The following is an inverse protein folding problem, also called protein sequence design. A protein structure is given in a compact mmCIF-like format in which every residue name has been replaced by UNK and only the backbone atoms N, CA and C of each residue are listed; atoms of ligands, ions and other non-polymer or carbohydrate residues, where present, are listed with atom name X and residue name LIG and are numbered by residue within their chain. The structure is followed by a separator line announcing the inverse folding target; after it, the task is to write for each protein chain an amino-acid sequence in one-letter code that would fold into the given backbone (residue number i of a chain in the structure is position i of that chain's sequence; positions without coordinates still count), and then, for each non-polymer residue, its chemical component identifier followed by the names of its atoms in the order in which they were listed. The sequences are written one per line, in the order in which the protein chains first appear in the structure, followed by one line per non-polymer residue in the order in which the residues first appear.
data_IF_954046780190
#
_entry.id   IF_954046780190
#
_cell.length_a   1.000
_cell.length_b   1.000
_cell.length_c   1.000
_cell.angle_alpha   90.00
_cell.angle_beta   90.00
_cell.angle_gamma   90.00
#
_symmetry.space_group_name_H-M   'P 1'
#
loop_
_entity.id
_entity.type
_entity.pdbx_description
1 polymer ?
#
# COMPACT_ATOMS: atom_id res chain seq x y z
N UNK A 1 9.75 -21.29 21.07
CA UNK A 1 8.36 -20.58 21.38
C UNK A 1 6.65 -21.13 21.48
N UNK A 2 6.15 -22.11 21.21
CA UNK A 2 5.17 -23.13 21.20
C UNK A 2 5.68 -24.22 22.47
N UNK A 3 6.26 -24.47 22.69
CA UNK A 3 6.23 -25.25 24.10
C UNK A 3 6.34 -24.60 25.25
N UNK A 4 6.18 -23.43 25.60
CA UNK A 4 5.78 -22.74 26.40
C UNK A 4 4.33 -21.86 26.56
N UNK A 5 3.50 -22.14 25.39
CA UNK A 5 1.93 -21.37 25.46
C UNK A 5 1.05 -21.86 24.84
N UNK A 6 0.55 -22.64 25.32
CA UNK A 6 -0.89 -22.86 24.96
C UNK A 6 -1.74 -21.99 24.02
N UNK A 7 -2.19 -22.35 22.68
CA UNK A 7 -2.59 -21.61 21.70
C UNK A 7 -1.84 -20.21 21.26
N UNK A 8 -0.53 -20.54 20.80
CA UNK A 8 0.75 -19.55 20.45
C UNK A 8 0.35 -19.10 18.98
N UNK A 9 0.17 -18.40 18.75
CA UNK A 9 0.21 -17.98 17.06
C UNK A 9 1.23 -17.24 16.40
N UNK A 10 1.99 -18.04 15.23
CA UNK A 10 3.28 -17.33 14.93
C UNK A 10 2.98 -16.61 13.31
N UNK A 11 3.27 -15.63 13.23
CA UNK A 11 3.26 -15.06 12.02
C UNK A 11 4.11 -14.91 10.96
N UNK A 12 3.85 -15.45 9.84
CA UNK A 12 5.53 -15.63 8.86
C UNK A 12 5.12 -14.09 7.96
N UNK A 13 5.92 -13.60 7.54
CA UNK A 13 5.76 -12.34 6.23
C UNK A 13 6.93 -12.00 5.79
N UNK A 14 7.10 -12.14 4.89
CA UNK A 14 8.08 -11.34 3.80
C UNK A 14 8.03 -11.25 2.73
N UNK A 15 9.06 -10.40 1.96
CA UNK A 15 9.10 -10.05 0.70
C UNK A 15 9.34 -10.98 -0.42
N UNK A 16 7.91 -11.29 -1.45
CA UNK A 16 7.66 -12.03 -2.50
C UNK A 16 9.04 -12.20 -3.22
N UNK A 17 9.86 -10.97 -3.57
CA UNK A 17 10.94 -11.23 -4.17
C UNK A 17 11.99 -12.06 -3.76
N UNK A 18 12.01 -12.22 -2.57
CA UNK A 18 13.15 -12.67 -1.52
C UNK A 18 12.88 -14.26 -2.22
N UNK A 19 11.67 -14.83 -2.85
CA UNK A 19 11.75 -16.10 -3.27
C UNK A 19 12.13 -16.29 -4.62
N UNK A 20 13.29 -15.77 -5.35
CA UNK A 20 13.71 -15.70 -6.77
C UNK A 20 13.65 -14.75 -7.22
N UNK A 21 13.28 -13.62 -6.90
CA UNK A 21 13.24 -12.35 -7.86
C UNK A 21 14.32 -11.48 -7.17
N UNK A 22 15.38 -11.37 -6.16
CA UNK A 22 16.19 -11.09 -6.09
C UNK A 22 17.56 -11.81 -6.27
N UNK A 23 18.67 -11.08 -6.66
CA UNK A 23 19.71 -11.60 -7.00
C UNK A 23 20.48 -12.61 -6.18
N UNK A 24 21.19 -13.85 -6.59
CA UNK A 24 21.03 -15.09 -6.02
C UNK A 24 20.09 -15.81 -5.25
N UNK A 25 19.10 -15.30 -4.77
CA UNK A 25 17.99 -16.56 -3.90
C UNK A 25 17.22 -17.02 -4.91
N UNK A 26 17.09 -16.81 -6.42
CA UNK A 26 16.49 -18.09 -7.20
C UNK A 26 16.80 -19.53 -6.81
N UNK A 27 18.52 -19.45 -6.86
CA UNK A 27 19.37 -20.78 -6.61
C UNK A 27 19.33 -21.71 -5.18
N UNK A 28 19.30 -20.51 -4.26
CA UNK A 28 18.86 -20.91 -3.06
C UNK A 28 17.68 -21.51 -2.77
N UNK A 29 16.52 -20.60 -3.23
CA UNK A 29 15.56 -21.10 -2.85
C UNK A 29 15.06 -22.39 -3.67
N UNK A 30 14.92 -22.33 -5.01
CA UNK A 30 14.41 -23.38 -5.49
C UNK A 30 15.53 -24.91 -6.38
N UNK A 31 16.70 -24.33 -6.81
CA UNK A 31 17.86 -25.01 -7.40
C UNK A 31 18.21 -25.98 -5.53
N UNK A 32 19.03 -24.91 -4.66
CA UNK A 32 19.57 -25.77 -3.75
C UNK A 32 18.20 -26.57 -2.51
N UNK A 33 16.77 -26.23 -3.18
CA UNK A 33 15.84 -26.88 -2.40
C UNK A 33 15.01 -26.22 -1.30
N UNK A 34 15.60 -25.16 -0.38
CA UNK A 34 15.15 -24.87 0.58
C UNK A 34 13.47 -24.36 0.67
N UNK A 35 13.22 -23.95 -0.17
CA UNK A 35 11.34 -23.47 -0.08
C UNK A 35 10.66 -24.89 0.00
N UNK A 36 11.11 -25.98 -1.02
CA UNK A 36 10.19 -27.70 -0.89
C UNK A 36 10.83 -28.26 0.49
N UNK A 37 11.96 -27.66 1.26
CA UNK A 37 12.53 -28.28 2.67
C UNK A 37 11.72 -27.68 3.56
N UNK A 38 11.27 -25.96 3.22
CA UNK A 38 10.58 -25.44 4.73
C UNK A 38 9.40 -26.09 4.68
N UNK A 39 8.49 -26.13 3.16
CA UNK A 39 6.98 -27.30 3.54
C UNK A 39 7.28 -27.88 3.28
N UNK A 40 8.25 -29.07 3.77
CA UNK A 40 8.21 -30.75 4.14
C UNK A 40 8.51 -30.47 5.16
N UNK A 41 8.77 -30.19 6.00
CA UNK A 41 9.54 -29.16 7.42
C UNK A 41 8.34 -29.00 8.57
N UNK A 42 7.54 -28.31 7.67
CA UNK A 42 6.09 -27.74 8.02
C UNK A 42 4.79 -28.93 8.48
N UNK A 43 5.08 -29.62 7.18
CA UNK A 43 3.99 -30.84 7.02
C UNK A 43 4.50 -31.90 7.73
N UNK A 44 5.32 -32.13 7.97
CA UNK A 44 6.09 -33.28 9.28
C UNK A 44 6.44 -32.99 10.48
N UNK A 45 5.71 -31.44 10.77
CA UNK A 45 5.48 -30.98 12.29
C UNK A 45 3.80 -30.88 12.45
N UNK A 46 3.06 -31.65 11.36
CA UNK A 46 1.44 -31.16 11.80
C UNK A 46 0.46 -31.87 13.16
N UNK A 47 1.37 -32.73 13.52
CA UNK A 47 0.73 -32.85 14.92
C UNK A 47 0.74 -31.73 15.79
N UNK A 48 1.72 -31.14 16.03
CA UNK A 48 2.14 -29.85 17.29
C UNK A 48 1.96 -28.68 16.46
N UNK A 49 1.88 -28.21 14.73
CA UNK A 49 2.07 -27.41 14.56
C UNK A 49 0.93 -27.14 13.41
N UNK A 50 -0.11 -26.10 13.45
CA UNK A 50 -1.03 -26.03 11.97
C UNK A 50 -0.62 -24.82 11.47
N UNK A 51 -0.39 -25.25 10.32
CA UNK A 51 -0.96 -23.58 9.04
C UNK A 51 -2.54 -23.69 9.33
N UNK A 52 -2.72 -22.31 9.33
CA UNK A 52 -4.09 -21.47 8.85
C UNK A 52 -3.89 -20.13 8.19
N UNK A 53 -4.51 -20.20 7.66
CA UNK A 53 -5.12 -18.66 7.39
C UNK A 53 -5.02 -17.19 7.87
N UNK A 54 -5.23 -16.31 7.98
CA UNK A 54 -5.17 -15.05 8.99
C UNK A 54 -6.76 -15.11 8.88
N UNK A 55 -7.68 -15.02 8.29
CA UNK A 55 -8.91 -15.20 8.36
C UNK A 55 -9.45 -16.24 9.26
N UNK A 56 -8.92 -17.94 9.31
CA UNK A 56 -9.06 -18.63 10.23
C UNK A 56 -7.98 -18.19 11.45
N UNK A 57 -7.58 -17.39 11.83
CA UNK A 57 -6.77 -17.07 12.85
C UNK A 57 -7.81 -16.24 13.94
N UNK A 58 -8.23 -15.17 12.69
CA UNK A 58 -9.09 -14.42 13.43
C UNK A 58 -10.54 -14.31 14.07
N UNK A 59 -11.05 -15.81 13.38
CA UNK A 59 -12.04 -16.80 13.48
C UNK A 59 -12.14 -17.33 15.06
N UNK A 60 -10.58 -17.88 14.99
CA UNK A 60 -10.22 -19.29 16.02
C UNK A 60 -10.04 -18.19 17.31
N UNK A 61 -9.25 -17.07 17.43
CA UNK A 61 -8.29 -16.51 18.25
C UNK A 61 -9.30 -15.34 18.71
N UNK A 62 -10.07 -14.77 20.38
CA UNK A 62 -10.51 -13.93 20.78
C UNK A 62 -9.27 -13.17 20.76
N UNK A 63 -9.29 -12.01 20.60
CA UNK A 63 -8.49 -11.01 21.01
C UNK A 63 -7.80 -10.59 22.29
N UNK A 64 -6.81 -10.53 22.60
CA UNK A 64 -6.37 -11.05 24.39
C UNK A 64 -6.28 -9.34 24.60
N UNK A 65 -6.30 -8.24 23.74
CA UNK A 65 -6.36 -6.67 24.29
C UNK A 65 -6.31 -6.09 22.96
N UNK A 66 -5.93 -4.47 23.36
CA UNK A 66 -5.69 -3.40 22.27
C UNK A 66 -4.65 -2.82 22.68
N UNK A 67 -4.12 -2.57 21.88
CA UNK A 67 -2.51 -2.02 21.29
C UNK A 67 -2.97 -0.72 20.66
N UNK A 68 -2.66 0.34 21.16
CA UNK A 68 -1.83 1.73 20.42
C UNK A 68 -1.10 1.22 19.21
N UNK A 69 -0.89 1.52 18.10
CA UNK A 69 0.08 1.72 17.26
C UNK A 69 0.20 3.09 16.54
N UNK A 70 1.31 3.74 17.16
CA UNK A 70 1.92 5.40 16.48
C UNK A 70 2.01 5.01 14.82
N UNK A 71 1.61 6.46 14.74
CA UNK A 71 2.19 6.48 12.62
C UNK A 71 3.84 6.57 12.86
N UNK A 72 3.97 5.19 12.47
CA UNK A 72 5.40 5.03 12.33
C UNK A 72 6.02 4.64 10.83
N UNK A 73 6.86 4.42 10.38
CA UNK A 73 7.28 3.86 8.98
C UNK A 73 8.57 2.79 9.60
N UNK A 74 9.71 2.47 8.42
CA UNK A 74 10.35 1.91 8.43
C UNK A 74 11.68 2.59 8.02
N UNK A 75 13.12 2.20 8.37
CA UNK A 75 14.14 3.19 8.26
C UNK A 75 14.12 4.61 7.27
N UNK A 76 13.76 3.49 6.05
CA UNK A 76 13.89 4.33 4.56
C UNK A 76 12.82 5.45 4.23
N UNK A 77 11.57 4.72 4.64
CA UNK A 77 10.85 5.49 4.67
C UNK A 77 10.72 7.02 5.58
N UNK A 78 11.00 7.02 6.66
CA UNK A 78 11.37 7.77 8.02
C UNK A 78 12.47 8.99 6.92
N UNK A 79 13.40 8.46 6.25
CA UNK A 79 14.51 8.81 5.68
C UNK A 79 13.74 10.09 4.24
N UNK A 80 13.32 9.18 3.50
CA UNK A 80 12.60 9.90 2.20
C UNK A 80 11.38 10.67 2.19
N UNK A 81 10.75 10.70 3.53
CA UNK A 81 9.59 11.68 4.17
C UNK A 81 9.82 12.51 4.53
N UNK A 82 11.25 12.67 4.89
CA UNK A 82 11.85 14.26 5.28
C UNK A 82 12.10 15.09 3.92
N UNK A 83 12.08 16.61 4.07
CA UNK A 83 12.57 17.49 3.32
C UNK A 83 14.03 17.46 2.96
N UNK A 84 14.78 17.80 1.65
CA UNK A 84 15.89 17.60 1.77
C UNK A 84 16.70 18.00 3.04
N UNK A 85 16.84 19.12 3.76
CA UNK A 85 17.50 19.79 4.41
C UNK A 85 17.51 18.16 5.77
N UNK A 86 16.11 17.90 6.20
CA UNK A 86 15.96 16.94 7.37
C UNK A 86 16.29 15.75 7.02
N UNK A 87 16.64 15.24 5.90
CA UNK A 87 17.59 13.71 5.61
C UNK A 87 18.69 13.99 5.75
N UNK A 88 19.92 15.10 5.41
CA UNK A 88 20.42 15.08 5.93
C UNK A 88 21.24 15.01 7.80
N UNK A 89 19.94 16.13 8.25
CA UNK A 89 20.38 16.34 9.74
C UNK A 89 19.97 15.05 10.13
N UNK A 90 18.62 13.72 9.60
CA UNK A 90 18.42 12.93 10.23
C UNK A 90 19.44 11.77 10.23
N UNK A 91 20.57 11.23 8.83
CA UNK A 91 21.43 10.80 8.23
C UNK A 91 22.67 11.20 9.58
N UNK A 92 22.93 12.64 9.81
CA UNK A 92 24.08 13.10 10.77
C UNK A 92 23.86 12.72 12.28
N UNK A 93 22.84 12.84 12.41
CA UNK A 93 22.43 12.19 14.21
C UNK A 93 22.91 10.24 14.06
N UNK A 94 21.95 10.18 13.10
CA UNK A 94 21.87 8.47 12.58
C UNK A 94 23.16 8.08 12.47
N UNK A 95 24.50 8.61 11.94
CA UNK A 95 25.63 8.32 11.83
C UNK A 95 26.47 8.52 13.34
N UNK A 96 25.81 9.51 14.04
CA UNK A 96 26.61 10.18 14.96
C UNK A 96 26.37 9.16 16.53
N UNK A 97 25.40 8.49 16.45
CA UNK A 97 24.84 7.78 17.20
C UNK A 97 25.52 6.37 16.98
N UNK A 98 25.95 5.92 15.72
CA UNK A 98 25.79 4.15 15.21
C UNK A 98 27.22 3.72 16.30
N UNK A 99 27.84 4.46 16.41
CA UNK A 99 29.56 4.03 17.43
C UNK A 99 29.16 4.30 18.96
N UNK A 100 27.70 4.25 19.48
CA UNK A 100 27.31 4.79 20.83
C UNK A 100 27.01 3.08 21.56
N UNK A 101 27.12 2.64 22.73
CA UNK A 101 27.18 1.67 23.35
C UNK A 101 25.33 1.86 23.37
N UNK A 102 25.05 3.10 23.69
CA UNK A 102 23.44 3.05 23.60
C UNK A 102 22.54 3.42 22.77
N UNK A 103 23.13 3.20 21.82
CA UNK A 103 22.25 3.69 20.56
C UNK A 103 20.94 3.00 20.22
N UNK A 104 21.02 1.55 20.44
CA UNK A 104 19.64 0.97 20.55
C UNK A 104 18.66 1.81 20.77
N UNK A 105 18.95 1.68 22.44
CA UNK A 105 18.03 2.97 23.01
C UNK A 105 17.55 4.06 22.35
N UNK A 106 18.26 5.01 21.79
CA UNK A 106 18.03 6.43 21.40
C UNK A 106 17.42 5.83 20.21
N UNK A 107 17.63 4.82 19.41
CA UNK A 107 16.26 4.54 17.72
C UNK A 107 15.20 4.31 17.83
N UNK A 108 14.44 4.06 19.25
CA UNK A 108 13.40 3.69 19.88
C UNK A 108 13.00 5.20 19.89
N UNK A 109 13.43 6.16 20.03
CA UNK A 109 13.01 7.78 19.98
C UNK A 109 13.62 8.42 18.89
N UNK A 110 14.07 8.13 18.02
CA UNK A 110 14.42 8.91 16.95
C UNK A 110 13.48 9.00 16.04
N UNK A 111 12.93 9.54 15.35
CA UNK A 111 12.00 9.80 14.11
C UNK A 111 11.88 10.32 13.09
N UNK A 112 12.21 10.13 12.45
CA UNK A 112 12.06 10.91 10.53
C UNK A 112 10.44 11.30 10.49
N UNK A 113 10.29 11.02 9.05
CA UNK A 113 8.86 11.62 8.62
C UNK A 113 8.09 9.66 8.74
N UNK A 114 7.08 9.90 7.99
CA UNK A 114 5.76 8.53 7.80
C UNK A 114 5.57 8.93 6.74
N UNK A 115 4.39 7.20 5.96
CA UNK A 115 3.84 7.66 5.25
C UNK A 115 3.41 8.87 4.67
N UNK A 116 2.28 9.47 5.77
CA UNK A 116 1.80 10.86 5.56
C UNK A 116 2.56 12.23 5.07
N UNK A 117 3.93 12.12 5.90
CA UNK A 117 4.22 13.08 5.14
C UNK A 117 5.40 12.98 3.46
N UNK A 118 5.50 11.55 3.53
CA UNK A 118 5.74 11.15 2.27
C UNK A 118 4.76 11.63 1.31
N UNK A 119 3.64 11.11 1.45
CA UNK A 119 2.45 11.94 -0.02
C UNK A 119 2.27 13.05 -0.03
N UNK A 120 2.59 14.00 1.10
CA UNK A 120 2.69 15.40 0.70
C UNK A 120 4.03 16.10 0.38
N UNK A 121 5.19 15.32 0.51
CA UNK A 121 6.36 15.45 -0.17
C UNK A 121 6.27 15.43 -1.82
N UNK A 122 5.72 14.47 -2.40
CA UNK A 122 5.14 14.02 -3.48
C UNK A 122 4.03 14.22 -4.24
N UNK A 123 3.27 15.06 -4.54
CA UNK A 123 1.73 15.50 -4.96
C UNK A 123 1.45 14.15 -5.89
N UNK A 124 2.00 13.96 -6.98
CA UNK A 124 1.58 12.77 -7.69
C UNK A 124 1.93 11.02 -7.00
N UNK A 125 2.46 10.88 -6.06
CA UNK A 125 2.16 9.88 -4.93
C UNK A 125 0.74 10.25 -4.02
N UNK A 126 0.19 11.20 -3.77
CA UNK A 126 -0.82 12.09 -3.08
C UNK A 126 -2.07 11.79 -4.14
N UNK A 127 -1.92 12.30 -5.26
CA UNK A 127 -2.77 12.10 -6.13
C UNK A 127 -3.29 10.78 -6.57
N UNK A 128 -2.43 9.83 -6.47
CA UNK A 128 -2.79 8.62 -7.12
C UNK A 128 -3.84 7.71 -5.51
N UNK A 129 -2.95 8.11 -4.54
CA UNK A 129 -3.74 7.63 -3.05
C UNK A 129 -5.01 8.11 -3.29
N UNK A 130 -5.41 9.61 -3.08
CA UNK A 130 -6.74 10.24 -3.17
C UNK A 130 -7.76 9.43 -3.99
N UNK A 131 -7.21 9.10 -5.34
CA UNK A 131 -8.51 8.46 -6.45
C UNK A 131 -8.24 7.16 -5.73
N UNK A 132 -7.32 6.23 -5.36
CA UNK A 132 -7.49 5.08 -4.87
C UNK A 132 -8.39 4.70 -4.20
N UNK A 133 -8.50 5.53 -3.23
CA UNK A 133 -9.74 6.26 -1.86
C UNK A 133 -10.81 6.58 -2.37
N UNK A 134 -11.13 7.17 -3.23
CA UNK A 134 -12.71 7.14 -4.11
C UNK A 134 -12.93 6.23 -4.89
N UNK A 135 -12.01 5.45 -5.99
CA UNK A 135 -12.56 4.10 -6.40
C UNK A 135 -12.68 3.02 -5.20
N UNK A 136 -12.16 2.78 -4.20
CA UNK A 136 -12.37 2.42 -3.47
C UNK A 136 -13.65 2.44 -2.15
N UNK A 137 -13.95 3.12 -2.19
CA UNK A 137 -14.89 4.11 -1.79
C UNK A 137 -16.60 3.73 -2.51
N UNK A 138 -16.39 3.88 -3.91
CA UNK A 138 -17.55 3.30 -4.67
C UNK A 138 -17.87 2.18 -4.91
N UNK A 139 -16.23 1.25 -4.89
CA UNK A 139 -16.34 -0.25 -4.75
C UNK A 139 -17.16 -0.86 -3.43
N UNK A 140 -16.96 -0.39 -2.61
CA UNK A 140 -17.19 -0.91 -1.34
C UNK A 140 -18.63 -1.01 -1.12
N UNK A 141 -19.44 0.75 -1.87
CA UNK A 141 -20.86 0.47 -1.79
C UNK A 141 -21.66 0.16 -2.75
N UNK A 142 -21.28 -0.91 -3.59
CA UNK A 142 -21.67 -1.77 -4.34
C UNK A 142 -22.09 -3.15 -3.70
N UNK A 143 -23.35 -3.63 -4.00
CA UNK A 143 -23.89 -5.24 -3.12
C UNK A 143 -22.54 -5.98 -3.90
N UNK A 144 -22.38 -6.60 -2.60
CA UNK A 144 -21.30 -7.79 -2.94
C UNK A 144 -21.48 -9.56 -3.41
N UNK A 145 -23.31 -8.92 -3.18
CA UNK A 145 -23.26 -10.72 -4.42
C UNK A 145 -23.79 -10.18 -5.84
N UNK A 146 -23.26 -8.43 -5.96
CA UNK A 146 -23.33 -8.27 -7.68
C UNK A 146 -22.35 -9.15 -8.43
N UNK A 147 -22.57 -9.59 -9.51
CA UNK A 147 -22.20 -9.80 -10.59
C UNK A 147 -20.54 -8.55 -10.90
N UNK A 148 -20.47 -7.89 -11.13
CA UNK A 148 -20.12 -6.52 -10.61
C UNK A 148 -18.82 -6.03 -9.87
N UNK A 149 -19.24 -7.02 -8.36
CA UNK A 149 -18.77 -6.69 -7.24
C UNK A 149 -17.10 -7.36 -7.62
N UNK A 150 -16.84 -8.67 -7.42
CA UNK A 150 -15.64 -8.90 -7.64
C UNK A 150 -14.39 -8.87 -9.00
N UNK A 151 -14.66 -8.21 -9.86
CA UNK A 151 -14.43 -7.96 -11.32
C UNK A 151 -13.75 -6.72 -10.74
N UNK A 152 -14.45 -5.64 -10.53
CA UNK A 152 -14.06 -4.55 -9.92
C UNK A 152 -13.59 -3.96 -8.97
N UNK A 153 -13.39 -5.19 -7.48
CA UNK A 153 -12.69 -5.53 -6.59
C UNK A 153 -11.35 -5.72 -6.70
N UNK A 154 -11.12 -6.22 -8.40
CA UNK A 154 -9.74 -7.12 -8.65
C UNK A 154 -9.13 -6.07 -9.13
N UNK A 155 -10.01 -5.98 -10.08
CA UNK A 155 -8.75 -4.23 -10.88
C UNK A 155 -8.65 -3.01 -9.42
N UNK A 156 -9.20 -3.03 -8.57
CA UNK A 156 -8.70 -2.11 -7.51
C UNK A 156 -7.69 -2.94 -6.52
N UNK A 157 -7.80 -4.37 -6.55
CA UNK A 157 -6.26 -4.66 -5.60
C UNK A 157 -4.92 -4.43 -6.69
N UNK A 158 -5.49 -4.62 -8.08
CA UNK A 158 -4.05 -4.20 -8.77
C UNK A 158 -3.54 -3.08 -8.70
N UNK A 159 -4.76 -2.06 -9.10
CA UNK A 159 -4.36 -0.74 -8.64
C UNK A 159 -3.90 -0.31 -7.60
N UNK A 160 -3.56 -0.98 -6.26
CA UNK A 160 -3.39 -0.86 -4.90
C UNK A 160 -2.17 -1.38 -4.77
N UNK A 161 -1.27 -2.16 -5.82
CA UNK A 161 -0.03 -2.52 -6.08
C UNK A 161 0.90 -1.39 -5.35
N UNK A 162 1.64 -1.76 -4.48
CA UNK A 162 2.32 -0.20 -3.86
C UNK A 162 3.66 0.35 -4.49
N UNK A 163 4.23 -0.24 -5.43
CA UNK A 163 5.55 0.38 -5.97
C UNK A 163 5.51 1.64 -6.39
N UNK A 164 4.08 1.64 -7.51
CA UNK A 164 4.08 3.21 -7.92
C UNK A 164 4.01 4.35 -7.12
N UNK A 165 3.18 3.82 -5.85
CA UNK A 165 3.02 4.92 -4.43
C UNK A 165 4.51 5.37 -3.98
N UNK A 166 5.56 5.00 -3.91
CA UNK A 166 6.81 5.55 -2.79
C UNK A 166 7.95 5.07 -3.82
N UNK A 167 9.09 5.71 -3.11
CA UNK A 167 10.30 5.55 -3.73
C UNK A 167 11.04 4.37 -4.53
N UNK A 168 10.62 3.30 -3.95
CA UNK A 168 11.33 2.01 -4.37
C UNK A 168 12.79 1.46 -5.20
N UNK A 169 13.53 0.96 -4.43
CA UNK A 169 15.04 0.56 -5.34
C UNK A 169 14.65 0.46 -6.73
N UNK A 170 13.72 0.34 -7.50
CA UNK A 170 13.47 0.25 -8.32
C UNK A 170 12.66 1.34 -9.53
N UNK A 171 12.63 2.51 -8.90
CA UNK A 171 12.48 3.93 -9.01
C UNK A 171 10.92 3.80 -9.09
N UNK A 172 9.80 2.97 -8.76
CA UNK A 172 9.08 3.51 -7.88
C UNK A 172 8.00 4.31 -8.60
N UNK A 173 7.64 5.53 -8.13
CA UNK A 173 6.58 6.43 -8.88
C UNK A 173 7.00 7.39 -9.51
N UNK A 174 8.85 7.50 -9.55
CA UNK A 174 9.30 7.99 -11.16
C UNK A 174 9.22 7.37 -12.40
N UNK A 175 8.52 5.64 -12.16
CA UNK A 175 8.18 5.35 -13.18
C UNK A 175 6.83 5.64 -14.05
N UNK A 176 7.18 6.41 -15.46
CA UNK A 176 5.46 6.76 -15.69
C UNK A 176 4.40 5.36 -16.22
N UNK A 177 5.50 4.44 -16.55
CA UNK A 177 4.68 3.14 -16.57
C UNK A 177 4.03 2.52 -15.89
N UNK A 178 4.47 2.24 -14.36
CA UNK A 178 3.66 2.04 -13.32
C UNK A 178 2.42 2.85 -12.82
N UNK A 179 3.08 4.21 -12.74
CA UNK A 179 1.66 4.93 -13.01
C UNK A 179 0.66 5.12 -13.71
N UNK A 180 0.90 4.88 -14.87
CA UNK A 180 0.01 4.35 -15.65
C UNK A 180 -0.55 3.00 -15.69
N UNK A 181 -0.09 2.37 -15.06
CA UNK A 181 -0.88 0.73 -14.55
C UNK A 181 -1.83 1.01 -13.53
N UNK A 182 -1.49 1.85 -12.72
CA UNK A 182 -2.11 2.08 -11.54
C UNK A 182 -3.56 2.51 -12.05
N UNK A 183 -3.65 4.28 -12.85
CA UNK A 183 -4.26 4.75 -13.16
C UNK A 183 -5.28 4.09 -13.82
N UNK A 184 -5.04 2.95 -15.02
CA UNK A 184 -5.51 2.28 -15.72
C UNK A 184 -6.33 0.99 -14.98
N UNK A 185 -6.05 0.64 -13.84
CA UNK A 185 -6.94 -0.24 -13.12
C UNK A 185 -7.45 0.43 -12.47
N UNK A 186 -7.30 1.47 -11.87
CA UNK A 186 -7.97 2.58 -11.21
C UNK A 186 -9.57 2.94 -11.64
N UNK A 187 -9.51 3.10 -13.41
CA UNK A 187 -10.25 3.60 -14.38
C UNK A 187 -10.97 2.36 -15.09
N UNK A 188 -10.68 1.20 -15.42
CA UNK A 188 -11.47 -0.20 -15.14
C UNK A 188 -12.20 -0.11 -14.08
N UNK A 189 -11.79 -0.62 -13.00
CA UNK A 189 -12.46 -0.53 -11.64
C UNK A 189 -13.51 0.87 -11.18
N UNK A 190 -12.96 1.62 -11.86
CA UNK A 190 -14.58 3.02 -11.81
C UNK A 190 -15.34 2.64 -12.67
N UNK A 191 -15.24 2.01 -13.66
CA UNK A 191 -16.19 2.15 -15.05
C UNK A 191 -16.96 0.39 -14.85
N UNK A 192 -16.35 -0.07 -14.06
CA UNK A 192 -16.83 -1.08 -13.79
C UNK A 192 -18.47 -0.86 -12.66
N UNK A 193 -17.85 -0.22 -11.63
CA UNK A 193 -18.71 -0.15 -10.45
C UNK A 193 -19.84 1.46 -11.20
N UNK A 194 -19.70 1.90 -12.03
CA UNK A 194 -20.38 2.98 -12.40
C UNK A 194 -21.47 2.69 -13.26
N UNK A 195 -23.02 3.16 -12.30
CA UNK A 195 -23.65 2.95 -12.83
C UNK A 195 -24.43 3.85 -13.73
N UNK A 196 -23.91 5.04 -13.91
CA UNK A 196 -24.73 5.93 -14.37
C UNK A 196 -24.57 6.12 -15.76
N UNK A 197 -25.49 5.81 -16.76
CA UNK A 197 -25.15 5.67 -18.43
C UNK A 197 -25.08 7.21 -18.81
N UNK A 198 -25.73 8.29 -18.11
CA UNK A 198 -25.87 9.55 -18.77
C UNK A 198 -24.20 10.61 -18.08
N UNK A 199 -24.15 11.88 -18.76
CA UNK A 199 -23.36 13.01 -18.02
C UNK A 199 -24.25 13.00 -17.29
N UNK A 200 -22.75 13.25 -15.62
CA UNK A 200 -23.44 13.79 -14.30
C UNK A 200 -22.52 14.67 -14.25
N UNK A 201 -22.77 15.37 -13.09
CA UNK A 201 -21.50 16.63 -12.48
C UNK A 201 -21.68 16.10 -11.17
N UNK A 202 -20.51 16.20 -10.41
CA UNK A 202 -20.19 15.97 -8.95
C UNK A 202 -19.48 16.83 -8.47
N UNK A 203 -19.79 17.27 -6.99
CA UNK A 203 -18.60 18.40 -6.05
C UNK A 203 -18.37 17.65 -5.15
N UNK A 204 -17.13 17.32 -5.06
CA UNK A 204 -16.43 16.75 -3.74
C UNK A 204 -15.07 17.30 -3.78
N UNK A 205 -14.22 16.70 -2.46
CA UNK A 205 -12.85 16.68 -2.24
C UNK A 205 -12.06 15.64 -2.92
N UNK A 206 -11.87 15.48 -3.87
CA UNK A 206 -11.50 14.44 -4.61
C UNK A 206 -9.49 13.60 -4.15
N UNK A 207 -9.30 15.17 -4.01
CA UNK A 207 -7.50 15.21 -3.62
C UNK A 207 -7.03 15.27 -2.78
N UNK A 208 -8.41 15.51 -1.58
CA UNK A 208 -8.29 15.46 -0.08
C UNK A 208 -7.54 16.44 0.61
N UNK A 209 -7.65 17.90 -0.41
CA UNK A 209 -7.08 18.88 -0.07
C UNK A 209 -7.89 20.01 0.61
N UNK A 210 -9.05 19.42 0.92
CA UNK A 210 -9.93 20.06 2.14
C UNK A 210 -10.97 21.14 0.99
N UNK A 211 -10.43 21.37 -0.31
CA UNK A 211 -11.30 21.95 -1.22
C UNK A 211 -12.20 21.03 -2.03
N UNK A 212 -13.03 21.91 -2.56
CA UNK A 212 -14.19 21.19 -3.68
C UNK A 212 -13.67 21.09 -5.02
N UNK A 213 -13.45 19.80 -5.32
CA UNK A 213 -13.20 19.98 -7.06
C UNK A 213 -14.76 19.49 -7.68
N UNK A 214 -14.83 19.64 -8.84
CA UNK A 214 -15.92 19.42 -10.07
C UNK A 214 -15.41 18.20 -10.74
N UNK A 215 -16.38 17.51 -10.47
CA UNK A 215 -16.06 16.03 -11.77
C UNK A 215 -17.13 15.88 -12.74
N UNK A 216 -16.85 15.96 -14.07
CA UNK A 216 -17.58 15.61 -15.07
C UNK A 216 -17.75 14.52 -15.55
N UNK A 217 -18.35 13.86 -15.81
CA UNK A 217 -18.09 12.21 -15.98
C UNK A 217 -18.91 11.94 -17.41
N UNK A 218 -18.89 10.89 -17.83
CA UNK A 218 -20.06 10.19 -18.65
C UNK A 218 -19.24 8.73 -19.43
N UNK A 219 -19.94 8.04 -19.81
CA UNK A 219 -19.55 6.48 -19.99
C UNK A 219 -17.89 7.00 -21.06
N UNK A 220 -17.93 7.69 -21.72
CA UNK A 220 -16.71 7.71 -22.16
C UNK A 220 -15.41 8.52 -21.29
N UNK A 221 -15.56 9.23 -20.73
CA UNK A 221 -14.82 10.86 -19.99
C UNK A 221 -14.78 10.97 -18.54
N UNK A 222 -13.93 11.37 -17.70
CA UNK A 222 -14.05 11.75 -16.65
C UNK A 222 -12.89 13.03 -16.77
N UNK A 223 -13.49 14.43 -16.08
CA UNK A 223 -12.76 15.31 -16.50
C UNK A 223 -13.01 16.42 -14.66
N UNK A 224 -11.73 16.26 -14.11
CA UNK A 224 -11.57 16.92 -12.92
C UNK A 224 -11.03 18.50 -12.77
N UNK A 225 -11.72 19.43 -12.30
CA UNK A 225 -11.77 20.72 -12.56
C UNK A 225 -11.62 21.29 -11.23
N UNK A 226 -10.69 22.16 -11.10
CA UNK A 226 -10.51 23.14 -10.06
C UNK A 226 -10.50 24.57 -9.77
N UNK A 227 -11.89 24.86 -9.14
CA UNK A 227 -12.02 26.02 -9.14
C UNK A 227 -11.31 26.99 -8.38
N UNK A 228 -10.95 26.66 -7.54
CA UNK A 228 -9.72 27.61 -6.66
C UNK A 228 -8.62 27.85 -7.52
N UNK A 229 -8.35 27.48 -8.25
CA UNK A 229 -7.22 27.57 -8.90
C UNK A 229 -7.68 27.85 -10.88
N UNK A 230 -9.10 29.13 -10.71
CA UNK A 230 -8.93 29.29 -12.51
C UNK A 230 -10.22 28.36 -12.99
N UNK A 231 -10.40 27.36 -12.28
CA UNK A 231 -11.29 26.24 -13.08
C UNK A 231 -10.30 25.35 -14.21
N UNK A 232 -9.24 25.55 -13.66
CA UNK A 232 -8.68 24.55 -14.73
C UNK A 232 -8.71 23.13 -14.46
N UNK A 233 -8.49 22.37 -15.77
CA UNK A 233 -8.85 21.06 -15.99
C UNK A 233 -7.22 20.41 -15.53
N UNK A 234 -7.36 19.49 -14.59
CA UNK A 234 -6.21 18.60 -13.42
C UNK A 234 -6.15 17.80 -13.85
N UNK A 235 -7.07 16.86 -14.31
CA UNK A 235 -7.26 15.22 -14.54
C UNK A 235 -8.22 15.35 -16.00
N UNK A 236 -8.12 14.28 -17.19
CA UNK A 236 -9.08 13.90 -17.76
C UNK A 236 -8.43 12.43 -18.75
N UNK A 237 -9.46 11.47 -17.98
CA UNK A 237 -9.28 10.05 -18.59
C UNK A 237 -10.11 9.85 -19.30
N UNK A 238 -10.19 9.26 -19.84
CA UNK A 238 -10.68 7.96 -21.11
C UNK A 238 -10.75 6.66 -20.32
N UNK A 239 -12.09 6.44 -20.03
CA UNK A 239 -12.86 5.47 -19.94
C UNK A 239 -12.53 3.96 -20.89
N UNK A 240 -12.16 3.05 -20.25
CA UNK A 240 -11.88 1.56 -21.39
C UNK A 240 -13.25 1.29 -21.72
#
# INVERSE_FOLDING_TARGET
MGQRRENALAVYADDGEKFGGWPKTFKHVYEDGWLENFFSTLQAQGDWLKLITFSEAVERFSPRGKIYLPDASYREMMEWALPVKGIFQYEEVSHALGGQPWAHLARRFIKGGCWRNFRVKYPEAYQMYARMLEVSKKIASLDRNSEIFLPAEKELHKAQCNDAYWHGIFGGLYLPHLRTAIFRHLLTAETLADSHPKTYLETLDYDLDTKKEVKISNPMINAYFKPERGGHLYELDYKP
#
